data_IF_983040918720
#
_entry.id   IF_983040918720
#
_cell.length_a   1.000
_cell.length_b   1.000
_cell.length_c   1.000
_cell.angle_alpha   90.00
_cell.angle_beta   90.00
_cell.angle_gamma   90.00
#
_symmetry.space_group_name_H-M   'P 1'
#
loop_
_entity.id
_entity.type
_entity.pdbx_description
1 polymer ?
#
# COMPACT_ATOMS: atom_id res chain seq x y z
N UNK A 1 14.54 13.63 -14.30
CA UNK A 1 13.90 13.67 -13.40
C UNK A 1 12.66 12.72 -13.31
N UNK A 2 12.73 11.85 -11.93
CA UNK A 2 11.95 10.48 -11.59
C UNK A 2 10.70 10.33 -10.56
N UNK A 3 10.70 12.02 -10.81
CA UNK A 3 8.63 12.30 -10.32
C UNK A 3 8.37 14.00 -10.66
N UNK A 4 7.55 13.86 -10.71
CA UNK A 4 6.42 15.15 -11.35
C UNK A 4 6.40 16.32 -10.12
N UNK A 5 6.98 17.08 -10.12
CA UNK A 5 6.81 18.46 -9.06
C UNK A 5 5.51 18.59 -8.72
N UNK A 6 5.76 18.64 -7.34
CA UNK A 6 4.30 18.87 -6.61
C UNK A 6 3.76 20.28 -6.95
N UNK A 7 2.39 19.97 -6.95
CA UNK A 7 1.95 21.15 -7.26
C UNK A 7 0.48 21.33 -6.49
N UNK A 8 0.88 22.18 -5.92
CA UNK A 8 0.05 22.80 -4.60
C UNK A 8 -1.45 23.29 -4.81
N UNK A 9 -1.59 23.91 -5.95
CA UNK A 9 -2.78 24.45 -6.43
C UNK A 9 -3.92 22.88 -6.57
N UNK A 10 -3.24 21.75 -6.94
CA UNK A 10 -4.14 20.32 -7.20
C UNK A 10 -4.35 19.92 -5.56
N UNK A 11 -3.24 20.21 -4.61
CA UNK A 11 -3.72 19.46 -3.50
C UNK A 11 -4.67 19.65 -2.71
N UNK A 12 -5.23 19.11 -2.00
CA UNK A 12 -6.00 19.68 -0.62
C UNK A 12 -5.52 18.93 0.41
N UNK A 13 -4.77 19.91 1.20
CA UNK A 13 -4.15 19.65 2.21
C UNK A 13 -4.99 20.18 3.52
N UNK A 14 -5.20 19.53 4.44
CA UNK A 14 -5.46 19.56 6.01
C UNK A 14 -4.58 19.47 6.82
N UNK A 15 -4.89 20.47 7.86
CA UNK A 15 -4.04 20.37 9.22
C UNK A 15 -4.04 19.51 10.34
N UNK A 16 -5.43 18.59 10.13
CA UNK A 16 -5.81 17.76 11.05
C UNK A 16 -6.21 16.50 10.04
N UNK A 17 -6.34 15.70 10.81
CA UNK A 17 -6.38 13.87 10.69
C UNK A 17 -7.61 13.71 9.99
N UNK A 18 -7.85 13.67 8.71
CA UNK A 18 -8.95 13.14 7.77
C UNK A 18 -9.77 12.07 8.82
N UNK A 19 -8.90 11.15 9.02
CA UNK A 19 -9.13 9.66 9.52
C UNK A 19 -8.63 9.60 10.97
N UNK A 20 -9.07 8.96 11.92
CA UNK A 20 -8.64 8.48 12.81
C UNK A 20 -7.06 7.59 12.80
N UNK A 21 -6.43 7.66 13.54
CA UNK A 21 -4.60 6.91 13.19
C UNK A 21 -5.18 5.45 13.87
N UNK A 22 -4.68 4.35 13.51
CA UNK A 22 -4.52 3.30 14.28
C UNK A 22 -2.79 3.37 14.35
N UNK A 23 -3.02 3.77 16.14
CA UNK A 23 -2.21 3.12 16.72
C UNK A 23 -1.64 1.68 17.48
N UNK A 24 -0.64 0.50 16.99
CA UNK A 24 -0.60 -0.65 17.06
C UNK A 24 -0.05 -0.85 18.32
N UNK A 25 -0.55 -1.49 19.30
CA UNK A 25 0.08 -1.50 20.64
C UNK A 25 0.24 -3.41 20.59
N UNK A 26 1.59 -3.71 21.03
CA UNK A 26 1.77 -5.26 21.53
C UNK A 26 2.04 -5.41 19.80
N UNK A 27 2.24 -6.96 20.08
CA UNK A 27 2.36 -7.86 18.91
C UNK A 27 1.29 -8.33 17.83
N UNK A 28 0.14 -7.99 18.27
CA UNK A 28 -1.32 -8.30 17.67
C UNK A 28 -1.76 -9.65 18.11
N UNK A 29 -3.14 -10.21 17.91
CA UNK A 29 -3.66 -11.25 18.16
C UNK A 29 -3.35 -12.44 17.57
N UNK A 30 -2.92 -13.54 17.06
CA UNK A 30 -2.85 -15.51 16.45
C UNK A 30 -4.02 -14.88 15.65
N UNK A 31 -3.75 -14.66 14.29
CA UNK A 31 -4.57 -14.94 13.40
C UNK A 31 -5.22 -15.66 13.48
N UNK A 32 -4.88 -16.99 13.86
CA UNK A 32 -5.47 -18.57 13.50
C UNK A 32 -6.74 -18.81 14.79
N UNK A 33 -6.35 -17.76 16.18
CA UNK A 33 -7.44 -17.79 17.33
C UNK A 33 -8.27 -16.51 16.82
N UNK A 34 -8.15 -15.65 15.93
CA UNK A 34 -9.08 -14.30 15.64
C UNK A 34 -9.63 -15.05 14.38
N UNK A 35 -9.76 -16.11 13.68
CA UNK A 35 -10.03 -16.52 12.42
C UNK A 35 -11.48 -17.88 13.92
N UNK A 36 -10.69 -18.30 14.47
CA UNK A 36 -11.24 -19.77 14.92
C UNK A 36 -12.76 -18.69 16.38
N UNK A 37 -12.35 -17.64 16.81
CA UNK A 37 -13.43 -16.56 17.17
C UNK A 37 -14.40 -16.13 16.51
N UNK A 38 -14.27 -16.14 15.09
CA UNK A 38 -15.02 -15.50 14.51
C UNK A 38 -14.78 -13.93 13.90
N UNK A 39 -13.80 -13.65 14.60
CA UNK A 39 -13.82 -12.09 14.63
C UNK A 39 -13.32 -11.78 12.61
N UNK A 40 -12.53 -12.64 11.84
CA UNK A 40 -12.45 -12.77 10.66
C UNK A 40 -12.80 -13.92 9.67
N UNK A 41 -12.89 -13.83 8.55
CA UNK A 41 -13.50 -15.37 7.87
C UNK A 41 -12.08 -15.70 6.74
N UNK A 42 -12.04 -16.40 6.26
CA UNK A 42 -10.94 -17.02 5.92
C UNK A 42 -10.70 -16.06 3.99
N UNK A 43 -11.69 -15.73 3.98
CA UNK A 43 -11.53 -14.71 2.62
C UNK A 43 -10.90 -13.22 2.40
N UNK A 44 -11.30 -12.93 4.19
CA UNK A 44 -10.99 -11.58 4.59
C UNK A 44 -9.46 -10.93 3.82
N UNK A 45 -9.56 -9.80 3.77
CA UNK A 45 -8.32 -9.32 2.93
C UNK A 45 -7.24 -9.49 3.93
N UNK A 46 -6.14 -9.09 4.00
CA UNK A 46 -4.75 -8.68 4.59
C UNK A 46 -3.71 -8.44 3.91
N UNK A 47 -3.38 -6.79 4.72
CA UNK A 47 -1.45 -6.89 4.44
C UNK A 47 -0.90 -7.64 5.35
N UNK A 48 0.93 -8.42 4.91
CA UNK A 48 1.69 -8.64 5.69
C UNK A 48 3.09 -8.09 5.41
N UNK A 49 3.33 -7.57 6.66
CA UNK A 49 4.66 -6.71 7.16
C UNK A 49 5.47 -8.06 7.31
N UNK A 50 6.63 -7.94 7.36
CA UNK A 50 7.85 -8.64 7.99
C UNK A 50 8.96 -7.57 8.43
N UNK A 51 9.14 -7.37 9.88
CA UNK A 51 10.22 -6.48 10.25
C UNK A 51 10.79 -6.97 11.63
N UNK A 52 12.14 -7.08 11.32
CA UNK A 52 12.83 -7.61 12.67
C UNK A 52 12.39 -9.30 12.80
N UNK A 53 12.81 -9.54 11.31
CA UNK A 53 12.36 -11.07 11.66
C UNK A 53 11.08 -11.56 11.87
N UNK A 54 10.03 -10.43 11.96
CA UNK A 54 8.63 -10.70 12.78
C UNK A 54 8.27 -9.97 11.77
N UNK A 55 6.20 -11.25 11.80
CA UNK A 55 5.51 -10.99 11.31
C UNK A 55 4.03 -10.33 11.10
N UNK A 56 3.65 -9.19 11.03
CA UNK A 56 2.46 -8.99 11.46
C UNK A 56 1.20 -8.41 10.04
N UNK A 57 0.31 -8.85 10.56
CA UNK A 57 -1.00 -8.89 9.75
C UNK A 57 -1.63 -7.53 9.71
N UNK A 58 -2.37 -6.82 9.35
CA UNK A 58 -3.48 -5.65 9.20
C UNK A 58 -4.41 -6.03 8.14
N UNK A 59 -5.74 -5.85 8.79
CA UNK A 59 -7.19 -5.90 8.25
C UNK A 59 -7.09 -4.96 7.33
N UNK A 60 -7.35 -5.17 5.49
CA UNK A 60 -7.58 -4.55 4.76
C UNK A 60 -8.73 -3.69 5.50
N UNK A 61 -9.88 -4.01 5.87
CA UNK A 61 -11.17 -3.89 6.11
C UNK A 61 -11.23 -2.91 7.00
N UNK A 62 -10.18 -2.32 7.98
CA UNK A 62 -9.65 -1.68 9.20
C UNK A 62 -8.86 -0.54 8.17
N UNK A 63 -7.52 -0.75 7.81
CA UNK A 63 -6.62 0.23 7.21
C UNK A 63 -7.69 0.90 6.11
N UNK A 64 -8.33 0.45 5.68
CA UNK A 64 -9.56 1.54 4.54
C UNK A 64 -10.24 2.47 4.99
N UNK A 65 -10.38 2.24 6.69
CA UNK A 65 -10.87 3.62 7.48
C UNK A 65 -9.78 4.13 7.90
N UNK A 66 -9.11 3.45 8.76
CA UNK A 66 -7.76 4.65 9.14
C UNK A 66 -6.85 4.86 8.25
N UNK A 67 -6.10 4.40 6.98
CA UNK A 67 -5.39 5.07 6.17
C UNK A 67 -3.96 4.95 6.73
N UNK A 68 -3.39 4.95 8.01
CA UNK A 68 -2.42 5.09 8.45
C UNK A 68 -2.49 4.06 9.98
N UNK A 69 -1.82 3.03 9.60
CA UNK A 69 -1.20 2.45 11.09
C UNK A 69 0.21 2.68 11.32
N UNK A 70 0.53 2.72 12.85
CA UNK A 70 1.82 2.63 13.29
C UNK A 70 2.01 2.09 14.13
N UNK A 71 3.18 1.86 14.37
CA UNK A 71 3.47 0.74 16.01
C UNK A 71 5.42 0.72 15.85
N UNK A 72 5.91 -0.33 16.89
CA UNK A 72 7.01 -0.98 16.68
C UNK A 72 7.32 -2.27 16.88
N UNK A 73 7.82 -3.06 15.79
CA UNK A 73 7.78 -4.58 15.95
C UNK A 73 9.15 -5.10 16.35
N UNK A 74 9.61 -5.47 17.33
CA UNK A 74 10.77 -6.55 17.50
C UNK A 74 11.56 -4.69 17.72
N UNK A 75 11.31 -3.71 18.54
CA UNK A 75 12.51 -3.06 18.84
C UNK A 75 12.17 -1.98 17.29
N UNK A 76 12.02 -2.19 15.95
CA UNK A 76 11.82 -1.67 14.90
C UNK A 76 10.52 -0.42 14.76
N UNK A 77 10.78 1.03 14.57
CA UNK A 77 9.39 1.80 13.98
C UNK A 77 8.85 1.16 12.76
N UNK A 78 7.99 1.59 12.52
CA UNK A 78 7.15 1.02 11.28
C UNK A 78 5.64 1.83 11.27
N UNK A 79 5.23 2.44 9.87
CA UNK A 79 4.02 2.76 9.14
C UNK A 79 3.60 1.52 8.20
N UNK A 80 2.59 1.75 8.36
CA UNK A 80 1.37 0.91 6.98
C UNK A 80 0.96 2.26 6.47
N UNK A 81 0.96 2.42 5.35
CA UNK A 81 -0.20 3.38 4.82
C UNK A 81 -0.67 2.40 3.43
N UNK A 82 -2.17 3.31 3.15
CA UNK A 82 -3.20 2.63 2.57
C UNK A 82 -4.18 3.49 2.15
N UNK A 83 -4.71 3.41 0.60
CA UNK A 83 -5.38 4.66 0.06
C UNK A 83 -6.55 3.54 -0.43
N UNK A 84 -7.74 3.71 -0.16
CA UNK A 84 -8.95 2.66 -0.33
C UNK A 84 -9.26 2.92 -1.81
N UNK A 85 -9.25 4.38 -2.19
CA UNK A 85 -9.45 4.36 -3.72
C UNK A 85 -8.36 3.62 -4.92
N UNK A 86 -7.11 3.82 -4.74
CA UNK A 86 -6.24 3.25 -5.58
C UNK A 86 -5.87 1.59 -5.12
N UNK A 87 -6.45 1.16 -3.81
CA UNK A 87 -6.24 -0.08 -3.43
C UNK A 87 -4.56 -0.47 -3.01
N UNK A 88 -3.90 1.44 -3.47
CA UNK A 88 -2.09 0.76 -2.75
C UNK A 88 -2.32 0.97 -1.39
N UNK A 89 -1.57 0.18 -0.64
CA UNK A 89 -1.32 -0.10 0.58
C UNK A 89 0.73 -0.63 0.36
N UNK A 90 1.59 0.46 1.45
CA UNK A 90 2.84 0.72 1.47
C UNK A 90 3.31 0.57 2.99
N UNK A 91 4.51 -0.21 3.22
CA UNK A 91 4.82 -0.19 4.57
C UNK A 91 6.30 0.44 4.55
N UNK A 92 6.80 1.80 5.64
CA UNK A 92 7.77 2.64 5.46
C UNK A 92 8.08 2.61 7.01
N UNK A 93 9.59 3.07 6.94
CA UNK A 93 10.45 3.36 8.33
C UNK A 93 10.13 4.70 8.46
N UNK A 94 9.03 5.04 9.55
CA UNK A 94 8.98 6.66 9.79
C UNK A 94 9.86 7.34 10.62
N UNK A 95 11.14 6.94 10.25
CA UNK A 95 12.38 7.55 10.74
C UNK A 95 13.25 8.50 9.58
N UNK A 96 13.44 9.81 9.92
CA UNK A 96 14.53 10.66 9.02
C UNK A 96 14.85 11.77 10.13
N UNK A 97 16.59 11.34 9.77
CA UNK A 97 17.50 12.33 10.72
C UNK A 97 17.19 11.87 11.96
N UNK A 98 16.41 10.09 11.82
CA UNK A 98 17.07 9.52 13.59
C UNK A 98 16.17 10.11 14.30
N UNK A 99 15.23 10.71 14.20
CA UNK A 99 13.97 11.15 14.54
C UNK A 99 12.77 10.43 14.00
N UNK A 100 11.96 10.00 14.82
CA UNK A 100 10.79 8.87 14.74
C UNK A 100 9.74 10.36 13.85
N UNK A 101 9.41 9.86 13.69
CA UNK A 101 8.09 11.08 13.07
C UNK A 101 6.63 10.14 13.14
N UNK A 102 5.64 11.21 13.62
CA UNK A 102 4.30 10.62 13.26
C UNK A 102 3.34 10.92 12.19
N UNK A 103 2.29 9.97 11.84
CA UNK A 103 1.75 10.83 10.55
C UNK A 103 0.42 10.66 10.93
N UNK A 104 -0.65 11.05 10.28
CA UNK A 104 -1.96 10.74 9.62
C UNK A 104 -2.55 10.99 7.94
N UNK A 105 -3.47 10.76 8.10
CA UNK A 105 -3.69 11.02 6.43
C UNK A 105 -4.31 12.36 6.50
N UNK A 106 -3.57 12.99 6.28
CA UNK A 106 -3.98 14.54 5.97
C UNK A 106 -4.35 15.71 4.65
N UNK A 107 -4.67 14.29 3.65
CA UNK A 107 -4.76 15.23 1.97
C UNK A 107 -4.78 14.33 1.13
N UNK A 108 -5.37 14.75 0.09
CA UNK A 108 -5.32 14.33 -0.93
C UNK A 108 -4.17 15.65 -2.42
N UNK A 109 -3.60 14.60 -3.08
CA UNK A 109 -3.14 15.05 -4.15
C UNK A 109 -2.81 13.17 -5.05
N UNK A 110 -3.12 13.86 -6.55
CA UNK A 110 -3.31 12.91 -7.75
C UNK A 110 -4.50 11.90 -7.22
N UNK A 111 -5.13 11.91 -6.59
CA UNK A 111 -6.46 11.36 -6.27
C UNK A 111 -5.95 10.13 -5.35
N UNK A 112 -4.67 10.45 -4.58
CA UNK A 112 -4.25 9.37 -3.49
C UNK A 112 -3.96 9.95 -2.22
N UNK A 113 -3.89 9.01 -1.35
CA UNK A 113 -3.87 9.98 0.09
C UNK A 113 -2.41 10.53 0.34
N UNK A 114 -2.59 11.94 1.17
CA UNK A 114 -1.36 12.41 1.55
C UNK A 114 -1.01 12.13 2.83
N UNK A 115 0.03 11.84 3.60
CA UNK A 115 -0.11 11.75 4.87
C UNK A 115 0.58 12.83 5.14
N UNK A 116 0.68 13.04 6.27
CA UNK A 116 1.19 14.41 7.28
C UNK A 116 2.06 14.14 8.26
N UNK A 117 3.28 14.30 8.78
CA UNK A 117 3.83 14.46 9.36
C UNK A 117 3.37 15.44 10.97
N UNK A 118 3.36 15.13 12.45
CA UNK A 118 3.36 16.06 13.43
C UNK A 118 4.53 16.79 13.43
N UNK A 119 5.61 16.14 13.63
CA UNK A 119 7.12 17.18 13.81
C UNK A 119 7.27 18.33 13.12
N UNK A 120 7.15 18.33 11.98
CA UNK A 120 6.99 19.75 11.01
C UNK A 120 5.83 19.77 10.31
N UNK A 121 5.13 19.51 10.01
CA UNK A 121 3.28 19.66 9.43
C UNK A 121 3.62 19.15 8.14
N UNK A 122 4.91 18.52 7.66
CA UNK A 122 4.97 18.25 6.10
C UNK A 122 4.00 16.85 5.39
N UNK A 123 4.12 17.34 4.09
CA UNK A 123 3.05 16.02 3.35
C UNK A 123 3.89 15.36 2.43
N UNK A 124 3.82 14.06 2.84
CA UNK A 124 4.32 12.79 1.93
C UNK A 124 3.68 11.67 0.92
N UNK A 125 3.97 11.62 0.29
CA UNK A 125 3.58 10.45 -0.73
C UNK A 125 3.78 9.03 -0.03
N UNK A 126 2.10 8.94 -0.06
CA UNK A 126 2.25 7.37 0.34
C UNK A 126 2.78 6.56 -0.02
N UNK A 127 2.80 6.65 -1.22
CA UNK A 127 3.46 5.02 -2.31
C UNK A 127 5.15 5.58 -2.43
N UNK A 128 5.35 6.26 -2.27
CA UNK A 128 6.82 6.65 -2.40
C UNK A 128 7.67 6.78 -1.34
N UNK A 129 7.22 7.34 -0.55
CA UNK A 129 7.43 7.87 1.29
C UNK A 129 8.41 9.20 1.05
N UNK A 130 8.28 9.74 0.15
CA UNK A 130 8.73 10.91 -0.41
C UNK A 130 8.17 12.43 0.02
N UNK A 131 8.21 13.71 1.14
CA UNK A 131 8.16 14.51 1.53
C UNK A 131 7.90 15.05 -0.33
N UNK A 132 6.61 15.77 -0.39
CA UNK A 132 5.98 16.61 -1.48
C UNK A 132 6.60 18.40 -1.07
N UNK A 133 6.01 18.27 0.07
CA UNK A 133 5.85 19.99 0.68
C UNK A 133 6.11 19.99 1.96
N UNK A 134 6.54 21.43 2.39
CA UNK A 134 6.67 21.47 3.59
C UNK A 134 8.21 21.22 4.26
N UNK A 135 8.81 21.70 5.52
CA UNK A 135 9.93 21.89 6.14
C UNK A 135 10.79 20.69 5.71
N UNK A 136 10.47 19.25 5.34
CA UNK A 136 11.28 17.81 5.00
C UNK A 136 11.29 17.83 3.31
N UNK A 137 10.96 18.39 2.27
CA UNK A 137 10.48 18.53 1.36
C UNK A 137 11.81 17.60 0.64
N UNK A 138 11.83 17.03 -0.04
CA UNK A 138 12.95 16.37 -0.60
C UNK A 138 13.32 15.06 -0.16
N UNK A 139 13.04 14.48 1.15
CA UNK A 139 13.10 13.61 2.27
C UNK A 139 12.46 12.34 2.07
N UNK A 140 13.10 11.08 1.89
CA UNK A 140 12.13 9.87 1.92
C UNK A 140 12.57 8.73 2.76
N UNK A 141 11.38 8.51 3.05
CA UNK A 141 11.49 7.10 4.05
C UNK A 141 11.75 5.92 2.96
N UNK A 142 12.26 5.03 4.20
CA UNK A 142 12.86 3.78 3.96
C UNK A 142 11.65 2.81 3.44
N UNK A 143 11.32 2.42 2.44
CA UNK A 143 10.58 1.55 2.06
C UNK A 143 10.52 -0.22 2.32
N UNK A 144 10.17 -1.08 2.60
CA UNK A 144 10.16 -2.32 2.52
C UNK A 144 8.68 -3.03 2.16
N UNK A 145 9.09 -4.26 1.75
CA UNK A 145 7.70 -5.51 0.95
C UNK A 145 6.64 -4.72 2.05
N UNK A 146 5.04 -5.07 1.66
CA UNK A 146 4.09 -5.38 2.00
C UNK A 146 3.29 -6.37 1.21
N UNK A 147 3.31 -7.49 1.60
CA UNK A 147 2.38 -8.58 0.65
C UNK A 147 0.80 -8.60 0.95
N UNK A 148 0.35 -8.66 0.04
CA UNK A 148 -0.95 -8.48 0.42
C UNK A 148 -1.82 -9.83 -0.11
N UNK A 149 -2.91 -10.92 0.78
CA UNK A 149 -2.94 -12.07 0.55
C UNK A 149 -4.62 -12.27 1.64
N UNK A 150 -5.17 -13.31 1.32
CA UNK A 150 -6.23 -13.75 2.34
C UNK A 150 -5.50 -14.37 3.86
N UNK A 151 -6.57 -14.05 4.63
CA UNK A 151 -6.28 -14.84 5.65
C UNK A 151 -5.93 -16.25 5.90
N UNK A 152 -6.70 -17.53 4.60
CA UNK A 152 -6.24 -17.97 4.04
C UNK A 152 -5.17 -18.52 3.80
N UNK A 153 -5.03 -17.56 2.65
CA UNK A 153 -2.85 -17.66 1.98
C UNK A 153 -2.05 -17.50 3.22
N UNK A 154 -2.29 -16.06 4.00
CA UNK A 154 -1.52 -16.06 4.93
C UNK A 154 -1.51 -17.20 6.00
N UNK A 155 -2.05 -17.59 6.73
CA UNK A 155 -2.46 -18.97 7.79
C UNK A 155 -1.57 -20.07 7.20
N UNK A 156 -1.88 -20.27 5.72
CA UNK A 156 -1.17 -21.64 4.58
C UNK A 156 0.35 -21.10 4.76
N UNK A 157 1.03 -19.89 5.07
CA UNK A 157 1.94 -19.42 4.38
C UNK A 157 3.00 -19.46 5.49
N UNK A 158 2.20 -18.65 6.12
CA UNK A 158 2.41 -18.15 7.91
C UNK A 158 1.82 -18.63 9.30
N UNK A 159 2.01 -20.29 9.49
CA UNK A 159 0.73 -20.78 10.67
C UNK A 159 1.01 -19.72 12.00
N UNK A 160 2.18 -19.32 12.44
CA UNK A 160 2.08 -18.29 13.44
C UNK A 160 1.53 -16.87 12.89
N UNK A 161 1.31 -16.58 11.87
CA UNK A 161 0.86 -15.36 11.45
C UNK A 161 0.32 -14.30 12.70
N UNK A 162 0.54 -13.16 13.27
CA UNK A 162 -0.02 -12.35 14.46
C UNK A 162 -1.29 -11.03 13.59
N UNK A 163 -1.88 -10.88 13.73
CA UNK A 163 -2.74 -9.89 13.58
C UNK A 163 -3.14 -8.37 14.34
N UNK A 164 -2.54 -7.24 13.68
CA UNK A 164 -2.96 -6.00 14.49
C UNK A 164 -4.32 -5.99 13.92
N UNK A 165 -5.54 -5.86 15.34
CA UNK A 165 -6.44 -5.43 15.19
C UNK A 165 -7.08 -4.36 15.89
N UNK A 166 -7.76 -3.24 15.04
CA UNK A 166 -8.18 -1.86 15.70
C UNK A 166 -9.40 -2.06 16.67
N UNK A 167 -10.10 -1.36 17.70
CA UNK A 167 -10.92 -1.41 18.33
C UNK A 167 -12.02 -0.86 17.65
N UNK A 168 -13.18 -1.61 16.61
CA UNK A 168 -13.77 -0.62 16.32
C UNK A 168 -15.00 0.44 17.17
N UNK A 169 -14.74 2.09 16.57
CA UNK A 169 -15.61 2.96 16.86
C UNK A 169 -16.88 2.39 15.94
N UNK A 170 -18.07 3.09 16.66
CA UNK A 170 -19.41 2.64 16.42
C UNK A 170 -19.68 3.50 15.13
N UNK A 171 -18.65 4.44 15.22
CA UNK A 171 -18.74 4.98 13.20
C UNK A 171 -18.11 4.21 12.36
N UNK A 172 -17.36 3.75 12.81
CA UNK A 172 -16.62 3.01 11.42
C UNK A 172 -17.18 1.47 11.76
N UNK A 173 -17.96 0.96 12.46
CA UNK A 173 -19.00 0.34 12.35
C UNK A 173 -20.49 0.24 11.51
N UNK A 174 -20.44 1.37 11.55
CA UNK A 174 -22.26 2.32 10.48
C UNK A 174 -21.56 2.70 9.17
N UNK A 175 -20.30 3.36 9.01
CA UNK A 175 -20.14 3.65 7.69
C UNK A 175 -19.38 2.62 7.12
N UNK A 176 -18.09 1.51 7.60
CA UNK A 176 -17.24 1.00 6.73
C UNK A 176 -18.04 0.25 5.70
N UNK A 177 -19.30 -0.37 5.86
CA UNK A 177 -19.84 -1.47 4.37
C UNK A 177 -19.85 -0.09 3.38
N UNK A 178 -20.41 1.17 3.61
CA UNK A 178 -20.50 2.38 2.83
C UNK A 178 -18.86 2.53 1.73
N UNK A 179 -17.95 2.92 2.64
CA UNK A 179 -16.66 3.26 2.68
C UNK A 179 -15.92 2.05 1.52
N UNK A 180 -16.04 1.00 2.28
CA UNK A 180 -15.51 -0.55 1.15
C UNK A 180 -16.32 -0.10 0.01
N UNK A 181 -18.07 -0.48 -0.30
CA UNK A 181 -18.74 0.00 -1.47
C UNK A 181 -17.95 0.72 -2.69
N UNK A 182 -17.87 2.11 -1.94
CA UNK A 182 -17.44 3.14 -2.57
C UNK A 182 -16.02 2.92 -3.48
N UNK A 183 -15.03 2.32 -2.23
CA UNK A 183 -13.86 2.08 -2.78
C UNK A 183 -13.80 0.98 -3.66
N UNK A 184 -14.88 0.27 -3.35
CA UNK A 184 -14.55 -1.40 -4.18
C UNK A 184 -15.17 -0.92 -5.59
N UNK A 185 -16.03 -0.27 -6.00
CA UNK A 185 -16.52 0.23 -6.55
C UNK A 185 -15.66 1.24 -7.82
N UNK A 186 -14.83 1.69 -7.06
CA UNK A 186 -14.27 3.08 -7.29
C UNK A 186 -15.01 4.31 -8.01
N UNK A 187 -16.13 4.48 -6.98
CA UNK A 187 -16.77 5.49 -7.09
C UNK A 187 -15.78 6.35 -6.44
N UNK A 188 -15.74 7.79 -7.20
CA UNK A 188 -15.29 8.73 -6.50
C UNK A 188 -15.61 9.90 -5.63
N UNK A 189 -15.47 9.89 -4.25
CA UNK A 189 -16.31 10.44 -2.97
C UNK A 189 -17.16 12.29 -4.03
N UNK A 190 -17.86 12.04 -3.96
CA UNK A 190 -18.80 13.46 -4.47
C UNK A 190 -18.55 14.51 -3.70
N UNK A 191 -18.17 15.53 -3.56
CA UNK A 191 -17.93 17.05 -3.03
C UNK A 191 -16.88 17.24 -2.32
N UNK A 192 -15.94 16.15 -2.09
CA UNK A 192 -14.10 16.86 -1.98
C UNK A 192 -13.37 16.73 -2.95
N UNK A 193 -13.31 17.49 -4.20
CA UNK A 193 -12.94 17.79 -5.31
C UNK A 193 -12.05 16.88 -5.74
N UNK A 194 -12.03 15.28 -5.56
CA UNK A 194 -11.04 14.43 -5.51
C UNK A 194 -10.72 14.53 -6.91
N UNK A 195 -11.41 14.36 -8.22
CA UNK A 195 -10.99 14.67 -9.72
C UNK A 195 -9.92 15.91 -9.83
N UNK A 196 -10.13 17.01 -8.88
CA UNK A 196 -9.52 18.01 -9.43
C UNK A 196 -7.64 18.18 -8.74
N UNK A 197 -8.07 17.37 -8.15
CA UNK A 197 -6.76 16.64 -7.58
C UNK A 197 -5.71 16.37 -8.18
N UNK A 198 -6.27 15.14 -9.62
CA UNK A 198 -5.66 14.58 -10.37
C UNK A 198 -4.73 15.47 -11.09
N UNK A 199 -3.97 14.82 -11.70
CA UNK A 199 -2.99 15.14 -12.78
C UNK A 199 -3.73 14.71 -14.29
N UNK A 200 -2.47 14.80 -15.20
CA UNK A 200 -2.88 14.49 -16.65
C UNK A 200 -2.96 12.78 -16.46
N UNK A 201 -3.87 12.18 -17.06
CA UNK A 201 -4.36 10.89 -16.79
C UNK A 201 -3.48 9.92 -17.66
N UNK A 202 -2.55 8.84 -17.80
CA UNK A 202 -2.03 8.08 -18.87
C UNK A 202 -3.12 7.45 -19.15
N UNK A 203 -3.26 7.66 -20.89
CA UNK A 203 -4.56 7.17 -21.22
C UNK A 203 -4.37 5.48 -21.68
N UNK A 204 -2.86 5.52 -22.04
CA UNK A 204 -2.95 3.38 -21.97
C UNK A 204 -3.97 2.21 -21.57
N UNK A 205 -4.52 2.65 -20.53
CA UNK A 205 -5.09 1.97 -19.60
C UNK A 205 -6.36 2.48 -18.55
N UNK A 206 -7.52 2.32 -18.71
CA UNK A 206 -8.91 2.64 -17.91
C UNK A 206 -8.32 2.78 -16.45
N UNK A 207 -8.42 4.40 -16.09
CA UNK A 207 -7.82 4.60 -14.66
C UNK A 207 -8.23 3.67 -13.50
N UNK A 208 -8.82 2.89 -13.60
CA UNK A 208 -9.78 1.86 -12.64
C UNK A 208 -9.17 0.37 -12.88
N UNK A 209 -8.14 0.04 -13.88
CA UNK A 209 -7.34 -0.81 -13.84
C UNK A 209 -6.92 -1.48 -13.03
N UNK A 210 -7.27 -2.81 -12.25
CA UNK A 210 -6.40 -2.99 -11.01
C UNK A 210 -5.02 -3.81 -12.02
N UNK A 211 -3.77 -3.51 -11.41
CA UNK A 211 -2.37 -4.56 -11.23
C UNK A 211 -1.49 -4.42 -10.45
N UNK A 212 -0.12 -5.01 -10.70
CA UNK A 212 1.02 -5.35 -9.51
C UNK A 212 2.04 -3.92 -10.65
N UNK A 213 2.11 -3.33 -9.46
CA UNK A 213 2.97 -2.26 -10.38
C UNK A 213 4.36 -2.56 -9.04
N UNK A 214 5.89 -2.41 -9.87
CA UNK A 214 6.57 -2.75 -9.18
C UNK A 214 7.76 -1.77 -9.82
N UNK A 215 8.82 -1.54 -8.49
CA UNK A 215 9.38 -0.17 -9.06
C UNK A 215 10.68 -0.11 -7.75
N UNK A 216 11.71 0.64 -8.13
CA UNK A 216 12.71 1.16 -7.27
C UNK A 216 13.09 2.72 -8.09
N UNK A 217 14.20 3.23 -7.62
CA UNK A 217 14.74 4.60 -8.09
C UNK A 217 15.09 4.56 -9.67
N UNK A 218 14.94 3.35 -10.35
CA UNK A 218 15.13 3.24 -11.82
C UNK A 218 14.55 2.50 -12.59
N UNK A 219 13.56 1.76 -12.18
CA UNK A 219 12.24 0.98 -13.05
C UNK A 219 11.52 1.00 -12.43
N UNK A 220 10.21 1.67 -13.17
CA UNK A 220 8.90 1.29 -12.36
C UNK A 220 8.29 0.40 -13.17
N UNK A 221 7.49 -0.32 -13.25
CA UNK A 221 6.55 -1.31 -14.19
C UNK A 221 5.53 -1.65 -13.65
N UNK A 222 4.28 -1.82 -14.68
CA UNK A 222 3.40 -2.22 -14.24
C UNK A 222 2.27 -3.69 -14.79
N UNK A 223 2.44 -4.75 -14.34
CA UNK A 223 1.53 -5.32 -15.15
C UNK A 223 -0.02 -5.19 -14.42
N UNK A 224 -0.80 -5.35 -15.92
CA UNK A 224 -2.57 -5.60 -15.18
C UNK A 224 -2.64 -7.08 -14.56
N UNK A 225 -3.45 -7.44 -13.64
CA UNK A 225 -3.85 -8.51 -13.08
C UNK A 225 -4.95 -9.25 -14.61
N UNK A 226 -4.86 -8.91 -15.45
CA UNK A 226 -5.68 -9.48 -16.35
C UNK A 226 -4.11 -10.37 -17.11
N UNK A 227 -3.48 -9.70 -17.46
CA UNK A 227 -2.51 -9.94 -18.37
C UNK A 227 -1.85 -11.21 -17.69
N UNK A 228 -1.45 -10.81 -15.97
CA UNK A 228 -0.95 -11.75 -15.09
C UNK A 228 -2.00 -13.23 -15.04
N UNK A 229 -2.81 -13.01 -15.32
CA UNK A 229 -3.79 -14.14 -15.07
C UNK A 229 -4.15 -14.99 -16.37
N UNK A 230 -3.77 -14.54 -17.39
CA UNK A 230 -4.10 -14.89 -18.87
C UNK A 230 -2.69 -15.91 -19.13
N UNK A 231 -1.78 -15.16 -18.99
CA UNK A 231 -0.14 -15.83 -19.04
C UNK A 231 0.16 -17.14 -17.95
N UNK A 232 -0.67 -16.93 -16.18
CA UNK A 232 -0.52 -18.01 -15.20
C UNK A 232 0.94 -17.35 -15.02
N UNK A 233 1.74 -17.49 -14.98
CA UNK A 233 3.76 -16.83 -15.11
C UNK A 233 4.36 -16.38 -16.02
N UNK A 234 4.54 -14.96 -15.38
CA UNK A 234 5.27 -14.22 -16.50
C UNK A 234 6.79 -14.04 -15.78
N UNK A 235 7.93 -14.28 -17.05
CA UNK A 235 8.90 -14.73 -16.70
C UNK A 235 9.43 -12.96 -17.57
N UNK A 236 10.47 -12.13 -16.20
CA UNK A 236 10.96 -10.77 -16.58
C UNK A 236 11.86 -10.26 -16.53
N UNK A 237 12.71 -9.26 -16.86
CA UNK A 237 14.17 -8.79 -16.01
C UNK A 237 13.55 -7.63 -15.33
N UNK A 238 14.08 -7.20 -13.95
CA UNK A 238 13.81 -5.69 -13.61
C UNK A 238 15.35 -5.73 -12.67
N UNK A 239 15.63 -4.45 -13.27
CA UNK A 239 16.82 -3.81 -12.87
C UNK A 239 18.18 -4.87 -13.19
N UNK A 240 18.09 -5.90 -13.89
CA UNK A 240 19.06 -6.84 -14.43
C UNK A 240 18.93 -8.14 -13.81
N UNK A 241 17.65 -8.33 -13.03
CA UNK A 241 17.66 -9.16 -12.12
C UNK A 241 16.28 -9.98 -12.51
N UNK A 242 16.55 -11.64 -12.58
CA UNK A 242 15.00 -12.22 -13.33
C UNK A 242 14.72 -12.54 -12.31
N UNK A 243 13.19 -11.63 -12.78
CA UNK A 243 12.12 -11.99 -11.54
C UNK A 243 10.47 -13.23 -12.16
N UNK A 244 9.86 -13.28 -11.73
CA UNK A 244 8.68 -14.30 -12.08
C UNK A 244 7.22 -13.28 -11.34
N UNK A 245 6.46 -13.08 -12.05
CA UNK A 245 5.19 -12.39 -11.82
C UNK A 245 4.24 -13.34 -11.94
N UNK A 246 3.15 -14.05 -11.14
CA UNK A 246 2.03 -14.47 -11.45
C UNK A 246 0.75 -14.65 -9.98
N UNK A 247 -0.16 -14.74 -10.48
CA UNK A 247 -0.91 -15.22 -8.85
C UNK A 247 -0.81 -15.50 -7.85
N UNK A 248 -0.95 -15.77 -6.74
CA UNK A 248 -0.69 -16.06 -5.66
C UNK A 248 -1.60 -17.32 -5.83
N UNK A 249 -0.58 -18.38 -4.47
CA UNK A 249 -1.49 -19.56 -4.61
C UNK A 249 -2.92 -20.00 -4.64
N UNK A 250 -3.99 -19.12 -4.33
CA UNK A 250 -5.07 -18.95 -4.21
C UNK A 250 -5.44 -18.39 -5.64
N UNK A 251 -4.89 -17.74 -6.49
CA UNK A 251 -5.47 -16.50 -7.43
C UNK A 251 -6.08 -15.23 -6.92
N UNK A 252 -5.82 -15.09 -5.56
CA UNK A 252 -6.38 -13.76 -4.72
C UNK A 252 -5.18 -12.63 -5.38
N UNK A 253 -4.25 -12.64 -5.49
CA UNK A 253 -3.33 -11.29 -5.30
C UNK A 253 -2.26 -11.46 -6.64
N UNK A 254 -1.68 -10.42 -7.24
CA UNK A 254 -1.00 -10.83 -8.18
C UNK A 254 0.67 -10.83 -7.26
N UNK A 255 1.81 -11.25 -7.61
CA UNK A 255 2.79 -11.09 -6.86
C UNK A 255 3.99 -11.37 -7.61
N UNK A 256 5.32 -10.32 -7.24
CA UNK A 256 6.27 -10.67 -7.92
C UNK A 256 7.54 -11.01 -7.15
N UNK A 257 8.03 -12.32 -7.77
CA UNK A 257 9.60 -12.40 -6.70
C UNK A 257 10.65 -12.60 -7.96
N UNK A 258 12.47 -12.52 -7.04
CA UNK A 258 13.49 -12.82 -7.64
C UNK A 258 13.59 -13.93 -7.60
N UNK A 259 13.54 -14.56 -8.78
CA UNK A 259 14.01 -16.26 -8.72
C UNK A 259 15.23 -16.27 -8.66
N UNK A 260 16.53 -15.38 -8.52
CA UNK A 260 17.99 -15.91 -7.74
C UNK A 260 17.81 -15.81 -6.57
N UNK A 261 17.02 -15.59 -5.63
CA UNK A 261 16.89 -15.61 -4.61
C UNK A 261 16.08 -16.96 -3.52
N UNK A 262 16.46 -17.43 -2.81
CA UNK A 262 15.87 -18.88 -2.76
C UNK A 262 14.18 -18.26 -1.86
N UNK A 263 13.41 -18.93 -1.99
CA UNK A 263 12.28 -18.61 -0.94
C UNK A 263 12.86 -19.63 0.32
N UNK A 264 13.33 -18.34 0.81
CA UNK A 264 12.93 -18.85 2.69
C UNK A 264 12.29 -18.96 3.79
N UNK A 265 10.69 -18.26 3.20
CA UNK A 265 9.51 -17.80 3.49
C UNK A 265 9.46 -16.42 3.83
N UNK A 266 10.50 -15.69 4.28
CA UNK A 266 10.83 -14.52 4.21
C UNK A 266 10.30 -13.25 3.33
N UNK A 267 10.14 -12.32 3.09
CA UNK A 267 10.43 -10.94 2.51
C UNK A 267 11.13 -10.76 1.02
N UNK A 268 12.52 -11.01 1.19
CA UNK A 268 14.06 -10.88 0.88
C UNK A 268 13.67 -11.00 -0.69
N UNK A 269 13.15 -12.51 -1.15
CA UNK A 269 12.96 -12.09 -2.43
C UNK A 269 11.63 -11.78 -3.57
N UNK A 270 11.24 -10.82 -2.79
CA UNK A 270 10.45 -9.58 -3.49
C UNK A 270 11.08 -8.51 -3.74
N UNK A 271 10.92 -7.94 -5.38
CA UNK A 271 11.07 -6.31 -5.05
C UNK A 271 10.15 -5.52 -4.22
N UNK A 272 10.23 -4.42 -4.42
CA UNK A 272 9.47 -3.11 -4.29
C UNK A 272 8.03 -3.26 -5.09
N UNK A 273 7.00 -3.52 -4.55
CA UNK A 273 5.46 -3.96 -5.38
C UNK A 273 4.51 -3.55 -4.19
N UNK A 274 3.67 -2.93 -5.15
CA UNK A 274 2.11 -2.98 -4.46
C UNK A 274 0.96 -3.39 -5.65
N UNK A 275 0.17 -3.57 -5.13
CA UNK A 275 -1.46 -3.89 -5.60
C UNK A 275 -2.36 -2.70 -6.01
N UNK A 276 -2.36 -2.12 -7.24
CA UNK A 276 -3.47 -1.03 -7.10
C UNK A 276 -3.99 -0.65 -8.23
N UNK A 277 -4.23 0.34 -8.72
CA UNK A 277 -5.43 0.96 -9.44
C UNK A 277 -4.35 0.98 -10.80
N UNK A 278 -4.14 1.81 -12.01
CA UNK A 278 -3.73 2.14 -12.85
C UNK A 278 -3.53 3.79 -12.66
N UNK A 279 -4.50 4.64 -12.66
CA UNK A 279 -4.12 5.68 -12.18
C UNK A 279 -3.33 6.07 -11.18
N UNK A 280 -3.30 5.41 -10.34
CA UNK A 280 -2.83 5.67 -8.62
C UNK A 280 -1.23 4.99 -8.79
N UNK A 281 -0.75 4.40 -10.20
CA UNK A 281 0.78 3.87 -10.18
C UNK A 281 1.20 5.02 -11.83
N UNK A 282 0.08 5.47 -12.69
CA UNK A 282 0.45 6.30 -13.32
C UNK A 282 1.11 7.76 -12.97
N UNK A 283 0.47 8.38 -12.11
CA UNK A 283 0.18 9.55 -11.20
C UNK A 283 0.88 9.59 -10.42
N UNK A 284 1.79 8.27 -9.94
CA UNK A 284 2.98 8.24 -8.39
C UNK A 284 3.92 8.37 -10.01
N UNK A 285 4.32 7.25 -10.93
CA UNK A 285 5.21 6.68 -11.31
C UNK A 285 4.98 7.58 -12.87
N UNK A 286 4.99 8.94 -13.61
CA UNK A 286 5.21 9.54 -14.69
C UNK A 286 6.08 8.89 -15.99
N UNK A 287 5.19 8.51 -16.82
CA UNK A 287 6.19 7.52 -17.81
C UNK A 287 7.30 6.16 -17.50
N UNK A 288 6.12 5.72 -16.16
CA UNK A 288 6.49 3.94 -16.00
C UNK A 288 6.27 3.02 -16.88
N UNK A 289 6.78 1.95 -17.29
CA UNK A 289 6.86 0.89 -18.14
C UNK A 289 5.68 0.38 -18.04
N UNK A 290 4.63 0.20 -19.01
CA UNK A 290 3.56 -0.78 -19.09
C UNK A 290 4.28 -2.20 -19.67
N UNK A 291 3.67 -3.27 -19.09
CA UNK A 291 4.22 -4.61 -19.21
C UNK A 291 3.70 -4.79 -20.43
N UNK A 292 4.15 -5.41 -21.65
CA UNK A 292 3.60 -6.20 -23.16
C UNK A 292 3.34 -4.90 -23.90
N UNK A 293 4.10 -3.42 -23.52
CA UNK A 293 4.06 -2.21 -24.79
C UNK A 293 5.30 -2.56 -25.52
N UNK A 294 5.48 -2.37 -26.52
CA UNK A 294 6.81 -2.35 -27.51
C UNK A 294 7.51 -1.01 -27.01
N UNK A 295 8.30 -0.66 -26.35
CA UNK A 295 9.42 0.71 -26.47
C UNK A 295 9.83 0.84 -28.19
#
# INVERSE_FOLDING_TARGET
MLFTEFDAARARLEKKDLFRRFKVKGEGEPLEQVLADGKMKEQDEILVMERGGRRLAFSVAQIDFHHVAEGELDGQPYMIAYCNICHSGTSMVPVVDGAVLHFGARGIYNGLALLGDDETGSYWNHITGECLHGQLKGEQMQLFPLERTTVRGGLKRWPNLHIALSKPHFLMRLLGPYVRFVGKAGLFPPGFGFRDTMGELDERLPEMTSGLGIFNNRVQRFYTVRDIAARGIIRDEFSGRPIQVQMDEEGAYPKAIYTDVPDDGTSANQPMQLYCRWYGFSLTFTGCELYGEKH
#
